data_IF_439677171446
#
_entry.id   IF_439677171446
#
_cell.length_a   1.000
_cell.length_b   1.000
_cell.length_c   1.000
_cell.angle_alpha   90.00
_cell.angle_beta   90.00
_cell.angle_gamma   90.00
#
_symmetry.space_group_name_H-M   'P 1'
#
loop_
_entity.id
_entity.type
_entity.pdbx_description
1 polymer ?
#
# COMPACT_ATOMS: atom_id res chain seq x y z
N UNK A 1 49.16 21.58 17.01
CA UNK A 1 50.16 20.99 16.05
C UNK A 1 49.50 20.11 15.91
N UNK A 2 48.97 19.28 14.60
CA UNK A 2 48.43 19.00 13.28
C UNK A 2 46.50 18.58 13.98
N UNK A 3 45.58 19.68 12.86
CA UNK A 3 45.96 18.93 11.42
C UNK A 3 45.58 17.49 11.10
N UNK A 4 44.27 17.10 10.46
CA UNK A 4 44.17 16.32 9.77
C UNK A 4 43.69 16.25 8.85
N UNK A 5 44.16 15.09 7.73
CA UNK A 5 43.81 15.92 6.15
C UNK A 5 42.56 15.33 5.50
N UNK A 6 41.67 16.48 4.85
CA UNK A 6 40.91 15.59 3.93
C UNK A 6 41.40 14.93 2.99
N UNK A 7 40.71 14.05 2.32
CA UNK A 7 41.13 13.31 1.05
C UNK A 7 39.78 13.36 0.27
N UNK A 8 39.48 14.03 -0.77
CA UNK A 8 38.34 14.06 -1.73
C UNK A 8 38.30 12.81 -2.99
N UNK A 9 37.70 12.96 -3.59
CA UNK A 9 37.50 12.74 -5.39
C UNK A 9 37.50 11.30 -5.31
N UNK A 10 35.99 10.41 -5.56
CA UNK A 10 35.75 9.57 -6.65
C UNK A 10 35.01 10.34 -7.58
N UNK A 11 35.94 10.87 -8.69
CA UNK A 11 35.36 10.83 -10.16
C UNK A 11 35.16 9.35 -10.67
N UNK A 12 34.17 8.83 -10.62
CA UNK A 12 33.83 7.76 -12.19
C UNK A 12 33.41 8.89 -13.71
N UNK A 13 34.11 8.36 -14.18
CA UNK A 13 33.50 9.27 -15.70
C UNK A 13 32.31 8.48 -16.57
N UNK A 14 31.57 9.34 -17.17
CA UNK A 14 30.53 9.34 -18.07
C UNK A 14 31.65 8.63 -19.15
N UNK A 15 30.87 8.01 -19.99
CA UNK A 15 30.99 7.07 -21.51
C UNK A 15 30.33 5.67 -21.65
N UNK A 16 29.78 5.38 -22.43
CA UNK A 16 29.40 6.12 -23.97
C UNK A 16 28.14 5.41 -23.99
N UNK A 17 27.56 6.36 -25.03
CA UNK A 17 26.35 6.08 -26.08
C UNK A 17 26.70 4.80 -26.96
N UNK A 18 26.23 3.85 -27.38
CA UNK A 18 26.08 3.12 -28.86
C UNK A 18 24.89 2.97 -29.33
N UNK A 19 23.61 3.31 -29.73
CA UNK A 19 22.88 3.40 -30.86
C UNK A 19 23.66 2.68 -32.01
N UNK A 20 23.14 1.98 -32.79
CA UNK A 20 22.85 1.52 -34.19
C UNK A 20 22.16 0.59 -34.06
N UNK A 21 20.90 0.60 -34.91
CA UNK A 21 20.05 -0.19 -35.90
C UNK A 21 21.04 -1.45 -36.53
N UNK A 22 19.97 -2.63 -36.84
CA UNK A 22 19.92 -3.82 -37.28
C UNK A 22 19.13 -4.40 -37.26
N UNK A 23 17.75 -3.97 -38.36
CA UNK A 23 16.55 -4.92 -38.96
C UNK A 23 17.13 -5.96 -39.53
N UNK A 24 17.18 -7.10 -39.73
CA UNK A 24 16.17 -8.16 -40.66
C UNK A 24 15.89 -9.57 -40.07
N UNK A 25 14.50 -9.90 -40.99
CA UNK A 25 13.93 -10.93 -40.78
C UNK A 25 14.42 -12.04 -41.09
N UNK A 26 13.86 -13.35 -40.02
CA UNK A 26 14.16 -14.43 -40.93
C UNK A 26 12.69 -15.52 -39.87
N UNK A 27 11.33 -15.91 -40.49
CA UNK A 27 10.75 -16.74 -39.88
C UNK A 27 11.45 -17.97 -39.81
N UNK A 28 11.01 -18.84 -38.87
CA UNK A 28 10.84 -20.08 -39.02
C UNK A 28 9.63 -21.27 -38.34
N UNK A 29 8.59 -21.08 -38.67
CA UNK A 29 7.85 -21.93 -38.20
C UNK A 29 8.45 -23.29 -38.03
N UNK A 30 8.38 -23.95 -36.47
CA UNK A 30 7.88 -25.41 -36.29
C UNK A 30 7.37 -25.42 -35.22
N UNK A 31 5.74 -26.48 -35.33
CA UNK A 31 5.52 -26.41 -33.95
C UNK A 31 5.66 -27.80 -32.88
N UNK A 32 5.88 -27.17 -31.70
CA UNK A 32 5.54 -28.06 -30.33
C UNK A 32 4.90 -28.00 -29.52
N UNK A 33 3.84 -29.13 -29.51
CA UNK A 33 2.53 -29.40 -28.82
C UNK A 33 3.11 -29.09 -27.35
N UNK A 34 2.68 -28.09 -26.41
CA UNK A 34 3.00 -28.25 -25.26
C UNK A 34 1.55 -28.68 -24.31
N UNK A 35 1.27 -29.59 -24.19
CA UNK A 35 -0.38 -29.63 -23.18
C UNK A 35 0.60 -28.98 -21.84
N UNK A 36 0.27 -27.54 -21.34
CA UNK A 36 0.38 -26.59 -20.03
C UNK A 36 -0.25 -27.46 -19.11
N UNK A 37 -0.08 -28.18 -18.09
CA UNK A 37 -0.71 -28.66 -16.77
C UNK A 37 -1.04 -27.43 -16.00
N UNK A 38 -2.67 -27.92 -15.31
CA UNK A 38 -3.21 -27.27 -14.95
C UNK A 38 -2.77 -26.75 -13.65
N UNK A 39 -3.08 -25.36 -13.54
CA UNK A 39 -3.40 -24.52 -12.29
C UNK A 39 -4.44 -23.31 -12.11
N UNK A 40 -5.83 -23.74 -11.78
CA UNK A 40 -6.20 -22.70 -11.56
C UNK A 40 -5.81 -21.77 -10.63
N UNK A 41 -6.53 -20.09 -10.92
CA UNK A 41 -6.56 -19.54 -9.36
C UNK A 41 -5.36 -18.10 -9.42
N UNK A 42 -5.50 -17.60 -10.42
CA UNK A 42 -5.02 -16.26 -10.32
C UNK A 42 -6.66 -15.65 -9.32
N UNK A 43 -6.16 -15.47 -7.87
CA UNK A 43 -7.24 -15.05 -6.89
C UNK A 43 -7.76 -13.64 -7.77
N UNK A 44 -9.12 -13.79 -8.38
CA UNK A 44 -10.03 -12.51 -8.86
C UNK A 44 -9.82 -11.48 -8.17
N UNK A 45 -9.09 -10.25 -7.94
CA UNK A 45 -9.13 -9.32 -7.17
C UNK A 45 -10.59 -8.50 -7.20
N UNK A 46 -11.32 -9.04 -6.48
CA UNK A 46 -12.72 -8.66 -6.17
C UNK A 46 -12.50 -7.31 -6.02
N UNK A 47 -12.70 -6.41 -6.79
CA UNK A 47 -12.28 -4.69 -6.30
C UNK A 47 -13.60 -4.55 -5.79
N UNK A 48 -13.57 -5.18 -4.82
CA UNK A 48 -14.90 -4.92 -4.13
C UNK A 48 -14.10 -3.92 -2.94
N UNK A 49 -14.56 -2.71 -2.72
CA UNK A 49 -14.67 -1.32 -2.38
C UNK A 49 -13.50 -1.04 -1.56
N UNK A 50 -12.71 -0.58 -2.48
CA UNK A 50 -11.89 0.26 -2.14
C UNK A 50 -12.29 1.84 -2.09
N UNK A 51 -13.11 2.25 -2.26
CA UNK A 51 -14.08 3.01 -1.94
C UNK A 51 -14.65 3.16 -0.53
N UNK A 52 -15.24 2.32 0.54
CA UNK A 52 -15.49 1.69 1.40
C UNK A 52 -15.15 2.04 2.32
N UNK A 53 -13.45 2.47 2.61
CA UNK A 53 -12.71 2.69 3.89
C UNK A 53 -12.64 4.14 3.67
N UNK A 54 -12.25 4.56 2.10
CA UNK A 54 -12.09 5.79 1.80
C UNK A 54 -13.58 7.12 1.74
N UNK A 55 -14.70 6.55 1.54
CA UNK A 55 -15.94 6.52 1.86
C UNK A 55 -16.25 6.68 3.25
N UNK A 56 -15.58 6.04 4.19
CA UNK A 56 -15.80 5.93 6.17
C UNK A 56 -14.81 7.34 6.19
N UNK A 57 -13.78 7.27 5.78
CA UNK A 57 -12.62 7.93 5.99
C UNK A 57 -13.28 9.73 5.48
N UNK A 58 -13.97 10.02 4.90
CA UNK A 58 -14.79 10.85 4.11
C UNK A 58 -15.96 11.70 4.99
N UNK A 59 -16.77 10.60 5.66
CA UNK A 59 -17.58 10.25 6.15
C UNK A 59 -17.65 11.16 7.71
N UNK A 60 -16.32 11.12 8.14
CA UNK A 60 -15.69 11.77 9.33
C UNK A 60 -16.25 12.61 9.87
N UNK A 61 -16.36 13.19 10.92
CA UNK A 61 -16.65 14.32 11.60
C UNK A 61 -15.43 15.77 10.89
N UNK A 62 -14.18 15.20 10.46
CA UNK A 62 -13.35 15.65 10.19
C UNK A 62 -13.09 14.68 8.86
N UNK A 63 -13.40 15.04 7.62
CA UNK A 63 -12.88 14.20 6.18
C UNK A 63 -11.37 14.33 6.73
N UNK A 64 -10.95 12.79 6.05
CA UNK A 64 -9.72 11.89 6.54
C UNK A 64 -9.38 11.03 5.84
N UNK A 65 -8.84 11.32 4.07
CA UNK A 65 -8.67 10.87 3.37
C UNK A 65 -7.52 10.48 3.29
N UNK A 66 -6.54 11.62 3.59
CA UNK A 66 -5.66 10.86 4.05
C UNK A 66 -5.01 9.70 5.10
N UNK A 67 -5.32 9.31 5.77
CA UNK A 67 -5.49 7.87 6.63
C UNK A 67 -5.61 6.85 5.91
N UNK A 68 -6.21 6.82 4.55
CA UNK A 68 -6.43 5.74 3.94
C UNK A 68 -4.88 4.77 3.29
N UNK A 69 -3.65 5.86 3.34
CA UNK A 69 -2.82 4.58 3.07
C UNK A 69 -2.02 3.59 4.60
N UNK A 70 -2.68 4.34 5.91
CA UNK A 70 -2.24 3.80 7.44
C UNK A 70 -3.16 3.05 7.21
N UNK A 71 -4.61 2.54 6.77
CA UNK A 71 -5.52 2.14 6.78
C UNK A 71 -5.30 0.88 5.76
N UNK A 72 -4.88 0.59 4.65
CA UNK A 72 -4.25 -0.04 4.00
C UNK A 72 -3.26 -0.78 4.39
N UNK A 73 -1.69 -0.13 4.67
CA UNK A 73 -0.98 -0.60 5.10
C UNK A 73 -0.88 -1.54 6.61
N UNK A 74 -1.81 -0.85 7.17
CA UNK A 74 -2.27 -2.09 8.41
C UNK A 74 -3.19 -3.05 7.77
N UNK A 75 -3.54 -3.25 6.60
CA UNK A 75 -4.31 -4.48 6.21
C UNK A 75 -5.80 -4.16 6.53
N UNK A 76 -6.24 -3.54 6.47
CA UNK A 76 -7.79 -2.81 6.59
C UNK A 76 -8.05 -2.62 5.41
N UNK A 77 -8.12 -3.35 4.40
CA UNK A 77 -8.62 -3.04 3.26
C UNK A 77 -10.10 -3.10 2.34
N UNK A 78 -10.83 -3.86 3.11
CA UNK A 78 -11.94 -4.29 2.71
C UNK A 78 -13.22 -3.56 3.85
N UNK A 79 -14.45 -3.09 3.20
CA UNK A 79 -15.56 -3.04 4.22
C UNK A 79 -15.70 -4.49 5.50
N UNK A 80 -15.44 -5.72 5.61
CA UNK A 80 -15.63 -6.28 6.11
C UNK A 80 -14.59 -6.62 7.15
N UNK A 81 -13.01 -5.61 6.90
CA UNK A 81 -11.71 -5.69 7.60
C UNK A 81 -12.06 -4.53 9.06
N UNK A 82 -12.51 -3.75 8.04
CA UNK A 82 -13.37 -2.49 8.86
C UNK A 82 -14.21 -2.63 9.56
N UNK A 83 -15.56 -3.51 9.67
CA UNK A 83 -15.96 -4.14 10.35
C UNK A 83 -15.63 -5.16 11.36
N UNK A 84 -14.84 -5.82 10.83
CA UNK A 84 -14.42 -6.46 11.97
C UNK A 84 -13.46 -5.75 13.56
N UNK A 85 -12.97 -4.45 12.55
CA UNK A 85 -12.39 -3.32 13.94
C UNK A 85 -12.94 -2.83 14.66
N UNK A 86 -14.45 -2.41 13.54
CA UNK A 86 -15.38 -1.95 14.26
C UNK A 86 -16.13 -2.99 16.23
N UNK A 87 -15.85 -3.89 15.47
CA UNK A 87 -16.00 -4.86 16.91
C UNK A 87 -15.20 -5.23 17.85
N UNK A 88 -13.73 -4.47 17.55
CA UNK A 88 -12.57 -5.31 18.22
C UNK A 88 -12.17 -3.90 19.07
N UNK A 89 -12.72 -3.51 20.24
CA UNK A 89 -12.59 -2.02 20.66
C UNK A 89 -11.43 -2.56 21.54
N UNK A 90 -11.00 -3.44 22.30
CA UNK A 90 -9.62 -3.85 22.68
C UNK A 90 -8.50 -4.04 21.83
N UNK A 91 -8.67 -4.11 20.34
CA UNK A 91 -7.46 -3.92 19.50
C UNK A 91 -7.06 -2.13 19.48
N UNK A 92 -7.70 -1.26 19.35
CA UNK A 92 -8.15 -0.21 18.95
C UNK A 92 -6.98 0.91 19.77
N UNK A 93 -6.18 0.37 20.71
CA UNK A 93 -4.90 0.75 21.41
C UNK A 93 -3.63 0.58 20.74
N UNK A 94 -3.64 -1.04 20.00
CA UNK A 94 -2.48 -1.71 18.98
C UNK A 94 -2.43 -0.88 17.87
N UNK A 95 -3.70 -0.64 16.89
CA UNK A 95 -4.21 -0.25 15.40
C UNK A 95 -3.24 1.73 16.08
N UNK A 96 -3.73 2.24 17.11
CA UNK A 96 -3.60 3.56 17.62
C UNK A 96 -2.13 4.04 17.23
N UNK A 97 -1.41 3.07 18.29
CA UNK A 97 0.12 2.99 18.69
C UNK A 97 1.05 2.70 17.02
N UNK A 98 0.66 1.85 16.08
CA UNK A 98 1.06 1.65 14.81
C UNK A 98 0.60 2.99 14.32
N UNK A 99 -0.38 3.87 13.81
CA UNK A 99 -0.65 5.22 13.34
C UNK A 99 0.17 5.87 13.91
N UNK A 100 0.34 6.02 15.12
CA UNK A 100 1.31 7.38 16.33
C UNK A 100 2.32 7.09 15.61
N UNK A 101 2.61 6.37 15.48
CA UNK A 101 4.27 5.63 15.10
C UNK A 101 4.56 5.73 13.43
N UNK A 102 3.81 6.30 12.44
CA UNK A 102 3.85 6.40 11.22
C UNK A 102 3.35 7.99 10.90
N UNK A 103 2.79 8.93 12.09
CA UNK A 103 2.87 9.72 12.38
C UNK A 103 1.35 10.67 12.37
N UNK A 104 0.46 9.33 12.30
CA UNK A 104 -0.90 10.07 12.71
C UNK A 104 -0.91 10.93 14.26
N UNK A 105 -1.18 11.98 14.31
CA UNK A 105 -1.59 12.70 15.47
C UNK A 105 -2.83 12.05 16.66
N UNK A 106 -2.19 12.27 18.04
CA UNK A 106 -2.88 11.32 19.01
C UNK A 106 -4.67 12.22 18.69
N UNK A 107 -5.00 13.16 18.63
CA UNK A 107 -6.23 13.69 18.32
C UNK A 107 -7.05 13.49 17.08
N UNK A 108 -5.98 12.83 16.38
CA UNK A 108 -7.04 12.62 14.69
C UNK A 108 -6.74 10.81 14.78
N UNK A 109 -6.49 10.29 15.62
CA UNK A 109 -7.05 9.01 16.04
C UNK A 109 -8.19 9.36 16.72
N UNK A 110 -8.22 10.38 17.58
CA UNK A 110 -9.87 10.37 18.77
C UNK A 110 -10.94 10.37 17.07
N UNK A 111 -10.57 11.24 16.16
CA UNK A 111 -11.77 11.22 15.19
C UNK A 111 -11.80 10.08 14.31
N UNK A 112 -10.99 8.72 14.61
CA UNK A 112 -11.13 7.47 13.87
C UNK A 112 -12.28 6.99 14.76
N UNK A 113 -11.29 6.96 16.28
CA UNK A 113 -12.19 6.00 17.38
C UNK A 113 -13.70 6.31 16.83
N UNK A 114 -14.20 7.42 17.44
CA UNK A 114 -15.54 7.72 17.31
C UNK A 114 -16.11 7.78 16.17
N UNK A 115 -15.63 7.45 14.78
CA UNK A 115 -16.01 7.11 13.47
C UNK A 115 -16.25 5.41 13.39
N UNK A 116 -15.62 4.89 14.19
CA UNK A 116 -15.22 3.27 14.62
C UNK A 116 -16.54 2.89 15.22
N UNK A 117 -17.08 4.01 16.58
CA UNK A 117 -18.07 3.58 17.14
C UNK A 117 -19.45 3.60 16.73
N UNK A 118 -19.07 4.72 15.65
CA UNK A 118 -20.45 5.43 15.42
C UNK A 118 -20.75 3.95 14.69
N UNK A 119 -20.12 3.69 13.21
CA UNK A 119 -20.48 2.41 12.86
C UNK A 119 -20.48 1.30 13.23
N UNK A 120 -19.93 0.72 14.49
CA UNK A 120 -20.18 -0.46 15.64
C UNK A 120 -21.64 -0.47 16.01
N UNK A 121 -22.03 0.74 16.30
CA UNK A 121 -23.13 1.43 16.69
C UNK A 121 -24.81 0.60 15.17
N UNK A 122 -23.78 0.84 14.27
CA UNK A 122 -24.91 0.54 13.35
C UNK A 122 -24.75 -0.90 12.40
N UNK A 123 -23.81 -1.57 12.99
CA UNK A 123 -23.80 -2.99 12.77
C UNK A 123 -24.60 -3.83 13.66
N UNK A 124 -24.81 -3.04 15.03
CA UNK A 124 -25.89 -4.01 15.66
C UNK A 124 -27.13 -4.54 14.86
#
# INVERSE_FOLDING_TARGET
MAEHPLTPWYQTSASSANQTSGRTQAQKMSTVNQPSPGYNILPSRSIDNDDSIEAFLCNLKRPSGHFLPLFKEYGIVTTADLNALCRMEDYWNEVERHFINKGLKPFEWLVVQEGLRTRASTLT
#
